data_IF_184547133203
#
_entry.id   IF_184547133203
#
_cell.length_a   1.000
_cell.length_b   1.000
_cell.length_c   1.000
_cell.angle_alpha   90.00
_cell.angle_beta   90.00
_cell.angle_gamma   90.00
#
_symmetry.space_group_name_H-M   'P 1'
#
loop_
_entity.id
_entity.type
_entity.pdbx_description
1 polymer ?
#
# COMPACT_ATOMS: atom_id res chain seq x y z
N UNK A 1 -2.95 24.87 -2.81
CA UNK A 1 -1.47 25.04 -2.53
C UNK A 1 -0.89 24.67 -3.72
N UNK A 2 -0.16 26.18 -4.64
CA UNK A 2 0.04 26.60 -5.78
C UNK A 2 1.48 25.70 -5.87
N UNK A 3 2.14 24.78 -7.15
CA UNK A 3 3.03 24.27 -7.35
C UNK A 3 3.95 25.07 -7.97
N UNK A 4 4.69 26.01 -8.29
CA UNK A 4 5.33 26.50 -8.81
C UNK A 4 6.82 25.77 -9.43
N UNK A 5 6.74 26.73 -10.87
CA UNK A 5 7.86 26.05 -11.46
C UNK A 5 9.50 25.79 -10.91
N UNK A 6 9.61 26.44 -10.38
CA UNK A 6 11.12 26.38 -9.55
C UNK A 6 10.87 25.03 -8.65
N UNK A 7 9.08 25.19 -8.07
CA UNK A 7 9.63 23.48 -7.20
C UNK A 7 9.55 22.41 -7.92
N UNK A 8 9.03 22.19 -8.76
CA UNK A 8 9.23 21.24 -9.63
C UNK A 8 10.91 20.56 -9.96
N UNK A 9 11.48 21.60 -10.88
CA UNK A 9 12.99 21.24 -11.25
C UNK A 9 13.62 21.07 -9.66
N UNK A 10 13.51 21.55 -8.29
CA UNK A 10 14.26 21.41 -7.28
C UNK A 10 14.16 19.77 -6.95
N UNK A 11 12.68 19.50 -6.93
CA UNK A 11 12.08 18.23 -6.42
C UNK A 11 12.42 17.00 -7.62
N UNK A 12 12.28 16.98 -9.35
CA UNK A 12 12.71 16.38 -10.03
C UNK A 12 14.89 15.97 -9.89
N UNK A 13 15.64 17.12 -9.14
CA UNK A 13 17.02 17.25 -8.94
C UNK A 13 17.41 15.60 -7.79
N UNK A 14 16.27 15.92 -6.72
CA UNK A 14 16.31 15.74 -5.64
C UNK A 14 16.05 13.83 -6.19
N UNK A 15 14.56 13.68 -6.69
CA UNK A 15 14.12 12.46 -7.10
C UNK A 15 15.65 11.79 -7.73
N UNK A 16 16.26 12.25 -8.98
CA UNK A 16 17.21 11.75 -9.48
C UNK A 16 18.39 11.06 -8.80
N UNK A 17 18.75 11.81 -7.37
CA UNK A 17 19.74 11.11 -6.62
C UNK A 17 19.38 10.44 -5.52
N UNK A 18 18.04 10.33 -5.44
CA UNK A 18 17.64 9.74 -3.82
C UNK A 18 17.77 8.47 -4.46
N UNK A 19 18.24 7.56 -3.32
CA UNK A 19 17.84 5.87 -3.73
C UNK A 19 16.30 5.21 -3.25
N UNK A 20 15.62 4.40 -3.78
CA UNK A 20 14.87 3.86 -3.34
C UNK A 20 15.11 3.74 -1.67
N UNK A 21 15.86 3.06 -1.59
CA UNK A 21 16.94 2.21 -0.26
C UNK A 21 16.65 3.38 1.03
N UNK A 22 17.13 4.03 0.41
CA UNK A 22 16.85 5.69 1.16
C UNK A 22 15.92 6.20 1.81
N UNK A 23 14.39 6.02 1.45
CA UNK A 23 13.58 6.33 1.89
C UNK A 23 12.18 5.48 2.20
N UNK A 24 12.75 4.40 1.76
CA UNK A 24 12.22 3.35 2.29
C UNK A 24 12.02 2.49 3.93
N UNK A 25 10.78 2.37 3.97
CA UNK A 25 10.63 1.30 5.11
C UNK A 25 11.05 0.08 5.02
N UNK A 26 12.15 -0.39 6.20
CA UNK A 26 13.15 -1.89 6.30
C UNK A 26 12.20 -2.82 6.57
N UNK A 27 11.74 -2.27 7.38
CA UNK A 27 11.09 -3.53 8.82
C UNK A 27 9.27 -3.20 8.20
N UNK A 28 8.68 -4.13 7.35
CA UNK A 28 7.03 -4.16 6.83
C UNK A 28 6.62 -5.11 7.46
N UNK A 29 5.30 -4.49 8.52
CA UNK A 29 4.18 -5.85 8.31
C UNK A 29 3.90 -7.06 7.05
N UNK A 30 4.05 -7.63 7.12
CA UNK A 30 3.55 -8.78 5.82
C UNK A 30 2.29 -9.93 6.75
N UNK A 31 1.20 -10.15 5.59
CA UNK A 31 0.29 -11.61 5.59
C UNK A 31 1.27 -12.58 5.07
N UNK A 32 0.81 -13.29 5.24
CA UNK A 32 0.19 -15.11 4.42
C UNK A 32 -0.84 -14.64 3.41
N UNK A 33 -0.97 -15.41 2.61
CA UNK A 33 -1.76 -15.83 1.94
C UNK A 33 -3.24 -16.42 2.11
N UNK A 34 -2.44 -17.25 3.38
CA UNK A 34 -3.84 -17.71 4.72
C UNK A 34 -4.43 -17.22 5.38
N UNK A 35 -3.37 -16.06 5.61
CA UNK A 35 -4.50 -14.80 6.88
C UNK A 35 -5.87 -14.25 6.05
N UNK A 36 -6.58 -13.71 7.33
CA UNK A 36 -7.66 -13.81 7.24
C UNK A 36 -7.57 -12.41 6.35
N UNK A 37 -8.87 -11.73 5.74
CA UNK A 37 -9.17 -10.38 5.58
C UNK A 37 -9.40 -9.24 6.61
N UNK A 38 -10.06 -9.91 7.54
CA UNK A 38 -10.29 -9.63 8.87
C UNK A 38 -9.23 -8.80 9.64
N UNK A 39 -7.91 -9.75 9.62
CA UNK A 39 -6.15 -9.27 10.23
C UNK A 39 -5.84 -8.25 9.28
N UNK A 40 -6.17 -8.37 7.79
CA UNK A 40 -5.35 -6.89 6.99
C UNK A 40 -6.41 -6.13 7.37
N UNK A 41 -7.79 -5.76 7.59
CA UNK A 41 -8.36 -5.03 7.87
C UNK A 41 -7.88 -4.11 9.31
N UNK A 42 -7.71 -4.99 10.33
CA UNK A 42 -6.71 -4.59 11.81
C UNK A 42 -5.51 -4.14 11.60
N UNK A 43 -4.72 -4.41 10.51
CA UNK A 43 -3.91 -3.82 10.48
C UNK A 43 -3.70 -2.70 9.84
N UNK A 44 -4.61 -1.92 9.06
CA UNK A 44 -4.99 -0.92 8.33
C UNK A 44 -5.80 -0.01 9.43
N UNK A 45 -6.62 -0.54 9.96
CA UNK A 45 -7.13 0.51 10.87
C UNK A 45 -6.54 0.90 11.91
N UNK A 46 -5.21 -0.04 12.46
CA UNK A 46 -3.93 0.11 13.86
C UNK A 46 -2.69 0.87 13.31
N UNK A 47 -2.49 1.16 11.92
CA UNK A 47 -1.24 1.83 11.54
C UNK A 47 -1.81 2.69 10.42
N UNK A 48 -0.86 3.82 10.06
CA UNK A 48 -0.58 4.60 9.49
C UNK A 48 -0.35 4.37 7.83
N UNK A 49 -0.31 3.32 7.31
CA UNK A 49 0.18 2.51 5.84
C UNK A 49 -1.11 1.68 5.51
N UNK A 50 -1.59 1.89 4.24
CA UNK A 50 -2.88 1.18 3.61
C UNK A 50 -2.71 0.37 2.22
N UNK A 51 -1.35 -0.35 2.40
CA UNK A 51 -1.03 -1.44 1.76
C UNK A 51 -0.04 -2.60 2.62
N UNK A 52 -0.26 -4.06 2.29
CA UNK A 52 0.51 -4.45 3.01
C UNK A 52 1.11 -5.94 1.95
N UNK A 53 1.94 -6.52 2.03
CA UNK A 53 2.98 -7.04 1.12
C UNK A 53 2.96 -8.84 1.53
N UNK A 54 2.01 -9.62 0.96
CA UNK A 54 1.93 -10.51 0.66
C UNK A 54 3.02 -11.95 0.46
N UNK A 55 3.13 -12.56 1.74
CA UNK A 55 4.70 -13.14 1.87
C UNK A 55 4.10 -14.71 1.60
N UNK A 56 4.97 -16.19 0.59
CA UNK A 56 4.56 -16.94 0.90
C UNK A 56 5.92 -17.82 0.72
N UNK A 57 5.79 -18.68 2.08
CA UNK A 57 7.50 -19.15 1.63
C UNK A 57 8.84 -18.32 1.42
N UNK A 58 8.49 -16.75 2.34
CA UNK A 58 9.95 -16.07 1.76
C UNK A 58 9.91 -15.01 0.52
N UNK A 59 9.28 -15.67 -0.64
CA UNK A 59 8.57 -14.77 -1.28
C UNK A 59 7.26 -13.59 -1.45
N UNK A 60 7.72 -12.71 -2.12
CA UNK A 60 6.49 -12.21 -2.54
C UNK A 60 5.76 -11.98 -3.48
N UNK A 61 4.47 -12.53 -3.06
CA UNK A 61 3.31 -13.25 -3.94
C UNK A 61 2.26 -12.08 -4.47
N UNK A 62 2.08 -11.25 -3.79
CA UNK A 62 0.68 -9.64 -3.94
C UNK A 62 1.02 -8.81 -2.80
N UNK A 63 0.51 -8.18 -3.26
CA UNK A 63 -0.21 -6.81 -2.14
C UNK A 63 -1.67 -6.82 -2.02
N UNK A 64 -1.86 -6.77 -0.81
CA UNK A 64 -3.43 -6.40 -0.51
C UNK A 64 -3.74 -4.56 -0.17
N UNK A 65 -4.64 -3.92 -0.68
CA UNK A 65 -4.38 -2.40 0.16
C UNK A 65 -6.02 -2.72 0.82
N UNK A 66 -6.49 -1.62 1.12
CA UNK A 66 -7.84 -1.31 1.94
C UNK A 66 -8.83 -0.61 0.59
N UNK A 67 -8.17 -0.87 -0.56
CA UNK A 67 -9.04 -0.49 -1.55
C UNK A 67 -9.45 -1.95 -2.27
N UNK A 68 -8.75 -3.19 -2.04
CA UNK A 68 -8.93 -4.78 -2.47
C UNK A 68 -10.13 -4.63 -1.20
N UNK A 69 -9.78 -4.61 -0.26
CA UNK A 69 -10.66 -5.38 0.94
C UNK A 69 -12.28 -3.96 0.68
N UNK A 70 -12.31 -3.01 -0.23
CA UNK A 70 -13.36 -2.10 0.06
C UNK A 70 -14.19 -2.92 -1.39
N UNK A 71 -13.42 -2.82 -2.57
CA UNK A 71 -14.27 -3.81 -3.43
C UNK A 71 -14.07 -5.39 -3.39
N UNK A 72 -13.79 -5.70 -2.20
CA UNK A 72 -14.41 -7.41 -1.50
C UNK A 72 -15.65 -6.47 -1.29
N UNK A 73 -15.61 -6.11 -0.35
CA UNK A 73 -17.22 -6.04 0.87
C UNK A 73 -18.08 -5.45 -0.09
N UNK A 74 -17.92 -4.61 -1.02
CA UNK A 74 -18.94 -4.03 -2.16
C UNK A 74 -19.16 -4.95 -3.16
N UNK A 75 -18.28 -6.19 -3.73
CA UNK A 75 -19.09 -6.95 -4.61
C UNK A 75 -19.50 -7.83 -3.59
N UNK A 76 -19.58 -8.28 -2.45
CA UNK A 76 -19.88 -9.45 -1.81
C UNK A 76 -21.06 -9.41 -1.29
N UNK A 77 -21.34 -8.12 -0.98
CA UNK A 77 -22.76 -7.23 -0.57
C UNK A 77 -23.56 -6.23 -1.91
N UNK A 78 -22.88 -7.06 -2.87
CA UNK A 78 -23.95 -6.75 -4.34
C UNK A 78 -24.25 -5.09 -4.25
N UNK A 79 -23.26 -4.35 -3.87
CA UNK A 79 -23.76 -2.57 -4.08
C UNK A 79 -22.97 -1.90 -5.25
N UNK A 80 -21.86 -2.94 -5.94
CA UNK A 80 -21.72 -2.41 -7.19
C UNK A 80 -22.23 -2.98 -8.23
N UNK A 81 -23.48 -3.98 -8.22
CA UNK A 81 -23.95 -4.14 -9.84
C UNK A 81 -25.03 -3.44 -9.86
N UNK A 82 -26.00 -2.27 -9.45
CA UNK A 82 -26.37 -1.31 -9.59
C UNK A 82 -26.62 -0.25 -10.62
#
# INVERSE_FOLDING_TARGET
LFKTEKSNEYNDAIMRSLLVGEVMTKQVATLNPEDSLEMAAGFFRENLFHALPVIDKGKLVGIITTFDLITYAFSEYGVLNS
#
